data_IF_410452521679
#
_entry.id   IF_410452521679
#
_cell.length_a   1.000
_cell.length_b   1.000
_cell.length_c   1.000
_cell.angle_alpha   90.00
_cell.angle_beta   90.00
_cell.angle_gamma   90.00
#
_symmetry.space_group_name_H-M   'P 1'
#
loop_
_entity.id
_entity.type
_entity.pdbx_description
1 polymer ?
#
# COMPACT_ATOMS: atom_id res chain seq x y z
N UNK A 1 -12.79 1.02 -25.63
CA UNK A 1 -12.37 1.03 -24.48
C UNK A 1 -12.14 -0.82 -24.43
N UNK A 2 -10.68 -0.92 -24.20
CA UNK A 2 -10.87 -2.73 -23.76
C UNK A 2 -10.75 -3.30 -22.45
N UNK A 3 -12.51 -3.44 -22.33
CA UNK A 3 -12.90 -3.90 -21.08
C UNK A 3 -12.52 -4.95 -20.51
N UNK A 4 -12.38 -5.90 -21.01
CA UNK A 4 -11.68 -7.21 -21.02
C UNK A 4 -10.28 -7.16 -20.41
N UNK A 5 -9.33 -6.27 -21.14
CA UNK A 5 -7.97 -5.81 -20.42
C UNK A 5 -7.99 -5.77 -18.96
N UNK A 6 -8.65 -4.07 -18.44
CA UNK A 6 -8.97 -4.36 -17.17
C UNK A 6 -9.86 -5.09 -16.45
N UNK A 7 -10.38 -5.74 -16.49
CA UNK A 7 -11.17 -7.09 -16.15
C UNK A 7 -9.83 -8.23 -15.41
N UNK A 8 -8.99 -8.62 -16.56
CA UNK A 8 -7.39 -9.28 -16.39
C UNK A 8 -6.93 -8.29 -15.60
N UNK A 9 -6.22 -7.67 -15.77
CA UNK A 9 -5.87 -7.14 -14.42
C UNK A 9 -6.43 -6.56 -13.18
N UNK A 10 -7.35 -6.45 -12.76
CA UNK A 10 -8.26 -6.41 -11.73
C UNK A 10 -8.13 -7.83 -11.49
N UNK A 11 -8.85 -9.02 -11.95
CA UNK A 11 -8.42 -10.76 -11.45
C UNK A 11 -7.27 -10.62 -11.05
N UNK A 12 -6.13 -10.07 -11.95
CA UNK A 12 -4.81 -10.65 -11.50
C UNK A 12 -4.32 -9.99 -10.04
N UNK A 13 -4.47 -8.89 -9.70
CA UNK A 13 -4.64 -8.13 -8.75
C UNK A 13 -5.44 -8.67 -7.34
N UNK A 14 -6.54 -8.78 -7.62
CA UNK A 14 -7.84 -9.27 -6.58
C UNK A 14 -7.66 -10.78 -6.12
N UNK A 15 -7.40 -11.87 -7.27
CA UNK A 15 -7.36 -13.26 -7.30
C UNK A 15 -6.20 -14.00 -7.27
N UNK A 16 -5.31 -13.75 -8.06
CA UNK A 16 -3.98 -14.47 -8.72
C UNK A 16 -2.96 -14.00 -7.58
N UNK A 17 -2.57 -12.82 -7.40
CA UNK A 17 -1.91 -12.12 -6.67
C UNK A 17 -1.99 -12.58 -5.40
N UNK A 18 -3.03 -12.43 -4.39
CA UNK A 18 -3.06 -12.73 -3.23
C UNK A 18 -3.53 -14.60 -3.26
N UNK A 19 -3.51 -15.61 -4.30
CA UNK A 19 -3.58 -16.40 -4.33
C UNK A 19 -2.18 -16.95 -4.01
N UNK A 20 -1.11 -16.29 -5.18
CA UNK A 20 -0.04 -16.76 -5.00
C UNK A 20 1.05 -16.49 -4.10
N UNK A 21 0.64 -15.45 -3.38
CA UNK A 21 1.74 -15.20 -2.45
C UNK A 21 1.29 -15.90 -0.84
N UNK A 22 0.10 -16.13 -0.77
CA UNK A 22 -0.24 -16.63 0.18
C UNK A 22 0.48 -17.75 0.41
N UNK A 23 0.61 -18.89 -1.24
CA UNK A 23 1.38 -20.25 -1.26
C UNK A 23 2.39 -19.90 -1.18
N UNK A 24 3.33 -18.85 -1.38
CA UNK A 24 4.79 -18.20 -1.14
C UNK A 24 5.10 -18.26 -0.02
N UNK A 25 4.31 -17.79 0.62
CA UNK A 25 4.23 -17.67 2.31
C UNK A 25 4.26 -18.81 3.17
N UNK A 26 3.60 -19.59 3.21
CA UNK A 26 3.42 -20.90 3.30
C UNK A 26 4.84 -21.72 3.40
N UNK A 27 5.25 -21.41 1.68
CA UNK A 27 6.28 -22.50 1.23
C UNK A 27 7.90 -21.94 1.93
N UNK A 28 8.08 -20.37 1.86
CA UNK A 28 9.27 -19.71 1.96
C UNK A 28 9.03 -19.33 2.99
N UNK A 29 8.43 -18.66 4.18
CA UNK A 29 8.07 -17.24 4.73
C UNK A 29 8.93 -17.82 6.01
N UNK A 30 9.21 -19.05 6.46
CA UNK A 30 9.81 -19.83 7.74
C UNK A 30 11.17 -20.43 7.33
N UNK A 31 11.66 -20.17 6.04
CA UNK A 31 13.16 -21.00 5.70
C UNK A 31 14.25 -20.12 5.61
N UNK A 32 14.95 -20.45 4.81
CA UNK A 32 16.41 -19.74 4.48
C UNK A 32 16.39 -19.40 2.88
N UNK A 33 14.89 -19.54 2.34
CA UNK A 33 14.88 -19.05 0.94
C UNK A 33 13.86 -17.90 1.25
N UNK A 34 14.60 -16.93 2.07
CA UNK A 34 13.79 -16.08 2.01
C UNK A 34 14.01 -14.69 1.00
N UNK A 35 14.97 -14.41 0.79
CA UNK A 35 15.54 -13.87 -1.02
C UNK A 35 14.64 -14.76 -1.91
N UNK A 36 14.42 -15.97 -2.21
CA UNK A 36 13.41 -16.23 -3.33
C UNK A 36 12.07 -16.02 -3.28
N UNK A 37 11.67 -15.92 -1.83
CA UNK A 37 10.85 -15.18 -1.46
C UNK A 37 10.20 -13.89 -1.88
N UNK A 38 11.17 -12.82 -1.72
CA UNK A 38 11.00 -11.16 -2.28
C UNK A 38 11.70 -11.39 -3.65
N UNK A 39 12.41 -11.93 -4.53
CA UNK A 39 12.33 -11.89 -5.72
C UNK A 39 10.87 -12.02 -6.33
N UNK A 40 10.52 -13.72 -6.02
CA UNK A 40 8.78 -13.76 -6.62
C UNK A 40 7.74 -13.14 -6.51
N UNK A 41 7.72 -12.42 -5.48
CA UNK A 41 6.74 -11.14 -4.96
C UNK A 41 6.96 -9.79 -5.79
N UNK A 42 8.51 -9.78 -6.01
CA UNK A 42 8.89 -8.26 -6.78
C UNK A 42 8.55 -8.41 -8.18
N UNK A 43 8.47 -9.43 -8.65
CA UNK A 43 8.44 -10.24 -10.63
C UNK A 43 6.72 -10.22 -10.10
N UNK A 44 5.68 -10.30 -9.54
CA UNK A 44 4.39 -10.07 -9.36
C UNK A 44 4.32 -8.68 -9.81
N UNK A 45 4.73 -7.91 -8.68
CA UNK A 45 4.69 -6.38 -9.00
C UNK A 45 4.95 -5.68 -10.02
N UNK A 46 6.20 -6.04 -10.62
CA UNK A 46 6.46 -5.74 -11.80
C UNK A 46 5.79 -5.85 -13.11
N UNK A 47 5.19 -7.15 -13.09
CA UNK A 47 3.97 -7.90 -13.99
C UNK A 47 2.37 -6.68 -13.84
N UNK A 48 2.25 -6.74 -12.72
CA UNK A 48 1.16 -5.48 -11.97
C UNK A 48 1.47 -4.20 -13.04
N UNK A 49 3.09 -3.48 -12.57
CA UNK A 49 2.56 -2.17 -13.18
C UNK A 49 3.00 -2.36 -14.65
N UNK A 50 4.10 -3.24 -15.49
CA UNK A 50 4.22 -3.34 -16.82
C UNK A 50 2.54 -3.12 -17.27
N UNK A 51 1.53 -4.12 -16.75
CA UNK A 51 0.39 -4.45 -17.56
C UNK A 51 -0.84 -2.91 -17.23
N UNK A 52 -0.23 -2.37 -16.04
CA UNK A 52 -0.70 -1.07 -15.63
C UNK A 52 -1.06 -0.55 -16.74
N UNK A 53 0.63 0.10 -16.89
CA UNK A 53 1.54 1.08 -17.90
C UNK A 53 0.64 0.97 -19.17
N UNK A 54 0.99 -0.17 -19.84
CA UNK A 54 0.64 -0.91 -21.13
C UNK A 54 -0.84 -0.74 -21.58
N UNK A 55 -1.40 -0.80 -20.64
CA UNK A 55 -2.93 -0.68 -20.90
C UNK A 55 -3.53 0.47 -20.78
N UNK A 56 -2.98 1.77 -19.79
CA UNK A 56 -3.39 3.31 -20.20
C UNK A 56 -2.42 3.72 -21.63
N UNK A 57 -1.19 3.57 -21.51
CA UNK A 57 -0.98 3.76 -23.02
C UNK A 57 -1.66 3.23 -24.14
N UNK A 58 -2.29 1.85 -24.19
CA UNK A 58 -2.97 1.59 -25.07
C UNK A 58 -4.44 2.30 -25.19
N UNK A 59 -4.64 2.11 -24.28
CA UNK A 59 -6.38 3.16 -24.03
C UNK A 59 -6.00 4.65 -24.16
N UNK A 60 -4.89 5.24 -24.58
CA UNK A 60 -4.38 6.66 -24.47
C UNK A 60 -4.63 7.29 -23.34
N UNK A 61 -4.99 6.68 -22.02
CA UNK A 61 -5.17 7.26 -21.47
C UNK A 61 -4.11 7.86 -20.10
N UNK A 62 -4.06 9.37 -19.87
CA UNK A 62 -2.79 10.15 -19.69
C UNK A 62 -2.78 10.06 -18.47
N UNK A 63 -1.72 9.81 -17.70
CA UNK A 63 -1.26 9.25 -16.28
C UNK A 63 -1.61 10.90 -15.33
N UNK A 64 -1.89 12.21 -16.27
CA UNK A 64 -2.41 12.66 -15.34
C UNK A 64 -3.93 12.55 -14.33
N UNK A 65 -4.66 12.12 -15.63
CA UNK A 65 -6.25 11.69 -15.17
C UNK A 65 -6.23 11.01 -14.31
N UNK A 66 -5.62 10.12 -14.22
CA UNK A 66 -5.64 9.34 -13.03
C UNK A 66 -4.61 9.27 -11.90
N UNK A 67 -4.09 10.95 -11.91
CA UNK A 67 -4.04 11.92 -10.54
C UNK A 67 -2.36 12.00 -10.54
N UNK A 68 -1.23 11.71 -11.38
CA UNK A 68 -0.47 12.22 -11.78
C UNK A 68 -0.24 13.95 -11.78
N UNK A 69 -1.11 14.77 -11.03
CA UNK A 69 -0.84 15.88 -10.88
C UNK A 69 -0.79 16.41 -9.34
N UNK A 70 -0.35 17.22 -9.71
CA UNK A 70 -0.06 18.16 -7.81
C UNK A 70 -1.87 18.69 -7.43
N UNK A 71 -1.33 18.15 -6.01
CA UNK A 71 -2.87 18.58 -5.50
C UNK A 71 -3.78 19.83 -5.67
N UNK A 72 -4.75 19.93 -6.10
CA UNK A 72 -4.96 21.29 -5.80
C UNK A 72 -6.27 21.83 -4.68
N UNK A 73 -6.43 23.12 -4.20
CA UNK A 73 -7.19 23.07 -3.26
C UNK A 73 -8.61 23.88 -3.96
N UNK A 74 -8.40 23.62 -5.76
CA UNK A 74 -9.60 23.62 -6.26
C UNK A 74 -10.65 22.26 -6.08
N UNK A 75 -9.50 20.81 -5.92
CA UNK A 75 -9.47 19.72 -6.12
C UNK A 75 -10.75 18.96 -4.90
N UNK A 76 -10.36 20.15 -3.76
CA UNK A 76 -10.21 19.49 -2.51
C UNK A 76 -11.81 20.10 -2.25
N UNK A 77 -11.96 21.49 -3.06
CA UNK A 77 -13.39 21.40 -2.50
C UNK A 77 -14.56 21.43 -3.60
N UNK A 78 -13.98 20.85 -5.06
CA UNK A 78 -14.78 19.91 -5.73
C UNK A 78 -15.28 18.72 -5.78
N UNK A 79 -14.03 18.04 -4.24
CA UNK A 79 -14.56 16.48 -4.44
C UNK A 79 -16.13 16.72 -3.68
N UNK A 80 -16.77 15.53 -3.92
CA UNK A 80 -18.09 14.52 -3.70
C UNK A 80 -18.30 14.41 -2.31
N UNK A 81 -17.40 14.36 -1.91
CA UNK A 81 -17.49 14.13 -0.41
C UNK A 81 -17.83 15.13 0.51
N UNK A 82 -19.08 14.70 1.69
CA UNK A 82 -19.81 15.60 2.51
C UNK A 82 -18.18 16.81 3.08
N UNK A 83 -18.36 18.23 3.42
CA UNK A 83 -17.42 18.76 4.01
C UNK A 83 -16.80 18.05 5.31
N UNK A 84 -17.28 18.25 6.04
CA UNK A 84 -17.37 17.62 7.56
C UNK A 84 -16.17 16.34 7.21
N UNK A 85 -16.28 14.97 6.68
CA UNK A 85 -15.47 13.72 5.89
C UNK A 85 -13.91 14.56 5.42
N UNK A 86 -14.53 15.66 4.14
CA UNK A 86 -13.24 16.08 3.94
C UNK A 86 -12.07 16.45 4.85
N UNK A 87 -12.58 17.97 5.64
CA UNK A 87 -11.69 17.80 7.08
C UNK A 87 -11.26 16.60 7.77
N UNK A 88 -12.14 16.12 8.19
CA UNK A 88 -11.76 14.25 9.28
C UNK A 88 -10.69 13.53 8.19
N UNK A 89 -10.58 13.40 7.03
CA UNK A 89 -9.57 12.67 6.13
C UNK A 89 -8.41 13.50 5.88
N UNK A 90 -8.43 14.67 5.60
CA UNK A 90 -7.24 15.89 6.28
C UNK A 90 -6.44 16.17 7.64
N UNK A 91 -7.41 15.98 8.49
CA UNK A 91 -6.97 15.77 9.94
C UNK A 91 -6.43 14.59 10.23
N UNK A 92 -6.57 13.68 9.86
CA UNK A 92 -6.06 12.14 9.71
C UNK A 92 -5.05 12.18 9.32
N UNK A 93 -4.66 12.02 8.14
CA UNK A 93 -3.61 12.57 7.38
C UNK A 93 -2.04 13.45 8.07
N UNK A 94 -3.16 14.42 8.12
CA UNK A 94 -1.92 15.43 9.17
C UNK A 94 -1.42 15.04 10.85
N UNK A 95 -2.72 14.31 10.96
CA UNK A 95 -1.74 13.51 12.49
C UNK A 95 -0.87 12.62 11.69
N UNK A 96 -1.29 11.83 11.30
CA UNK A 96 -0.56 10.41 10.36
C UNK A 96 0.85 11.30 10.36
N UNK A 97 1.03 12.20 9.68
CA UNK A 97 2.42 13.14 9.31
C UNK A 97 3.28 13.20 10.47
N UNK A 98 2.58 13.73 11.30
CA UNK A 98 3.11 14.40 12.27
C UNK A 98 3.45 13.36 13.56
N UNK A 99 2.47 11.87 13.41
CA UNK A 99 2.85 10.60 14.23
C UNK A 99 4.48 10.13 14.03
N UNK A 100 4.52 10.26 12.66
CA UNK A 100 5.57 9.42 11.69
C UNK A 100 6.81 10.00 12.26
N UNK A 101 6.83 11.87 12.35
CA UNK A 101 7.96 12.79 12.16
C UNK A 101 8.42 12.36 13.76
N UNK A 102 7.33 12.55 14.86
CA UNK A 102 7.48 12.25 16.30
C UNK A 102 8.43 11.00 16.52
N UNK A 103 8.14 9.65 15.94
CA UNK A 103 8.62 8.46 16.03
C UNK A 103 10.00 8.62 15.70
N UNK A 104 9.93 8.88 14.20
CA UNK A 104 11.19 9.40 13.89
C UNK A 104 12.22 10.18 14.29
N UNK A 105 11.92 11.46 15.10
CA UNK A 105 12.41 12.18 16.07
C UNK A 105 13.42 11.76 17.39
N UNK A 106 12.60 10.53 17.80
CA UNK A 106 12.36 10.24 19.35
C UNK A 106 13.81 8.93 19.27
N UNK A 107 12.94 8.14 17.80
CA UNK A 107 14.00 7.23 17.54
C UNK A 107 15.52 7.66 16.79
N UNK A 108 15.53 8.57 16.39
CA UNK A 108 17.28 9.41 16.02
C UNK A 108 17.68 9.74 17.44
N UNK A 109 17.10 10.42 18.50
CA UNK A 109 17.11 10.55 19.81
C UNK A 109 18.00 9.89 20.86
N UNK A 110 17.45 8.33 20.33
CA UNK A 110 17.76 6.91 21.44
C UNK A 110 17.16 7.66 22.75
N UNK A 111 15.62 8.17 22.69
CA UNK A 111 14.92 8.25 23.72
C UNK A 111 14.03 7.55 23.79
N UNK A 112 15.14 5.95 24.29
CA UNK A 112 14.70 4.47 23.56
C UNK A 112 13.65 3.48 24.66
N UNK A 113 13.04 4.10 25.11
CA UNK A 113 12.04 3.23 26.30
C UNK A 113 10.67 3.90 26.29
N UNK A 114 10.14 4.40 25.46
CA UNK A 114 8.71 4.92 25.43
C UNK A 114 7.62 4.12 25.14
N UNK A 115 8.41 3.26 24.07
CA UNK A 115 7.22 2.24 23.08
C UNK A 115 7.96 0.91 23.90
N UNK A 116 7.43 0.20 24.80
CA UNK A 116 7.51 -1.28 25.22
C UNK A 116 7.50 -2.18 24.33
N UNK A 117 8.07 -3.49 24.68
CA UNK A 117 7.97 -4.39 23.55
C UNK A 117 6.91 -4.94 23.52
N UNK A 118 7.05 -4.19 21.91
CA UNK A 118 6.18 -4.73 20.83
C UNK A 118 6.04 -6.18 20.64
N UNK A 119 5.31 -7.03 21.12
CA UNK A 119 5.11 -8.12 20.30
C UNK A 119 4.42 -8.25 19.21
N UNK A 120 5.34 -8.02 18.23
CA UNK A 120 4.53 -8.14 16.41
C UNK A 120 4.01 -9.24 16.51
N UNK A 121 3.40 -8.87 15.24
CA UNK A 121 2.39 -10.36 15.26
C UNK A 121 2.87 -10.66 14.51
N UNK A 122 2.96 -12.37 14.45
CA UNK A 122 4.28 -13.57 13.91
C UNK A 122 4.12 -13.45 12.31
N UNK A 123 3.19 -12.75 11.56
CA UNK A 123 2.95 -12.06 10.29
C UNK A 123 4.02 -11.32 9.85
N UNK A 124 4.32 -10.08 10.78
CA UNK A 124 5.43 -9.01 10.55
C UNK A 124 6.47 -9.63 10.38
N UNK A 125 6.92 -10.66 11.10
CA UNK A 125 8.09 -11.67 10.89
C UNK A 125 8.67 -12.22 9.44
N UNK A 126 7.72 -12.82 8.77
CA UNK A 126 7.85 -13.35 7.44
C UNK A 126 7.96 -12.12 6.24
N UNK A 127 7.73 -11.37 6.73
CA UNK A 127 8.07 -9.97 5.68
C UNK A 127 8.80 -9.11 5.94
N UNK A 128 9.43 -9.16 7.25
CA UNK A 128 11.17 -8.44 7.83
C UNK A 128 12.39 -9.47 7.37
N UNK A 129 13.55 -8.49 6.80
CA UNK A 129 14.56 -9.33 6.50
C UNK A 129 15.07 -9.42 8.04
N UNK A 130 16.08 -10.82 8.22
CA UNK A 130 16.42 -11.66 9.30
C UNK A 130 17.36 -11.80 9.34
N UNK A 131 18.79 -11.85 7.72
CA UNK A 131 20.11 -11.29 7.44
C UNK A 131 20.38 -10.16 7.12
N UNK A 132 21.47 -9.78 6.77
CA UNK A 132 21.83 -8.38 6.12
C UNK A 132 21.77 -8.93 4.67
N UNK A 133 22.04 -10.29 3.92
CA UNK A 133 22.13 -10.77 2.86
C UNK A 133 20.51 -10.42 2.26
N UNK A 134 20.26 -10.57 2.98
CA UNK A 134 18.07 -10.40 2.47
C UNK A 134 17.64 -8.83 2.36
N UNK A 135 18.57 -8.30 3.08
CA UNK A 135 18.02 -6.38 2.98
C UNK A 135 17.98 -5.82 1.72
N UNK A 136 18.51 -5.95 0.66
CA UNK A 136 19.22 -5.37 -0.43
C UNK A 136 17.94 -6.31 -1.97
N UNK A 137 17.54 -7.10 -1.62
CA UNK A 137 16.48 -7.99 -2.16
C UNK A 137 14.66 -7.37 -1.26
N UNK A 138 15.19 -7.41 0.38
CA UNK A 138 14.00 -7.12 0.66
C UNK A 138 13.73 -5.65 0.59
N UNK A 139 14.65 -4.66 0.34
CA UNK A 139 14.20 -3.25 0.06
C UNK A 139 13.93 -3.22 -1.46
N UNK A 140 14.39 -3.61 -2.09
CA UNK A 140 13.57 -3.72 -3.54
C UNK A 140 12.26 -4.28 -3.58
N UNK A 141 11.91 -5.27 -3.27
CA UNK A 141 10.47 -5.40 -3.11
C UNK A 141 9.74 -4.44 -2.46
N UNK A 142 10.46 -4.17 -1.32
CA UNK A 142 9.40 -2.85 -0.59
C UNK A 142 9.51 -1.82 -1.39
N UNK A 143 10.07 -1.44 -1.91
CA UNK A 143 10.00 0.03 -2.78
C UNK A 143 8.65 -0.65 -4.15
N UNK A 144 8.99 -2.09 -4.38
CA UNK A 144 8.16 -1.93 -5.65
C UNK A 144 6.69 -1.86 -5.15
N UNK A 145 6.41 -2.49 -3.64
CA UNK A 145 5.45 -2.64 -3.07
C UNK A 145 4.66 -1.10 -2.64
N UNK A 146 5.78 -0.05 -2.24
CA UNK A 146 5.03 1.02 -2.13
C UNK A 146 4.48 1.67 -3.50
N UNK A 147 5.25 1.44 -4.55
CA UNK A 147 4.92 2.17 -5.86
C UNK A 147 3.62 1.82 -6.32
N UNK A 148 3.24 -0.12 -6.27
CA UNK A 148 2.43 -0.31 -6.75
C UNK A 148 0.88 -0.10 -5.85
N UNK A 149 0.87 -0.37 -4.82
CA UNK A 149 0.26 0.16 -3.59
C UNK A 149 -0.37 1.75 -4.13
N UNK A 150 0.51 2.57 -3.99
CA UNK A 150 0.32 3.81 -3.91
C UNK A 150 -0.11 4.42 -5.75
N UNK A 151 0.86 4.03 -7.14
CA UNK A 151 0.45 4.31 -8.28
C UNK A 151 -0.25 3.27 -8.67
N UNK A 152 -0.55 2.38 -8.67
CA UNK A 152 -1.76 1.17 -9.07
C UNK A 152 -3.02 1.44 -8.62
N UNK A 153 -3.00 0.73 -7.31
CA UNK A 153 -3.58 0.18 -7.00
C UNK A 153 -5.38 1.16 -6.71
N UNK A 154 -5.13 2.09 -5.84
CA UNK A 154 -5.97 3.07 -5.41
C UNK A 154 -6.47 4.36 -6.93
N UNK A 155 -5.52 4.53 -7.85
CA UNK A 155 -6.08 4.91 -9.18
C UNK A 155 -6.61 3.76 -9.96
N UNK A 156 -5.87 2.88 -10.39
CA UNK A 156 -6.88 1.72 -10.82
C UNK A 156 -8.24 1.40 -10.46
N UNK A 157 -8.44 1.24 -9.26
CA UNK A 157 -9.75 0.52 -8.67
C UNK A 157 -10.84 1.84 -9.16
N UNK A 158 -10.17 3.05 -8.61
CA UNK A 158 -11.04 4.13 -8.95
C UNK A 158 -11.40 4.63 -10.58
N UNK A 159 -10.61 4.10 -11.64
CA UNK A 159 -10.81 4.28 -12.80
C UNK A 159 -11.58 3.21 -13.29
N UNK A 160 -11.50 1.86 -12.46
CA UNK A 160 -12.42 1.17 -13.04
C UNK A 160 -14.16 1.00 -12.34
N UNK A 161 -14.26 1.07 -11.57
CA UNK A 161 -15.66 1.53 -10.67
C UNK A 161 -16.17 2.76 -11.37
N UNK A 162 -15.72 4.02 -11.14
CA UNK A 162 -15.79 5.16 -12.33
C UNK A 162 -16.32 5.36 -13.48
N UNK A 163 -15.40 4.65 -14.25
CA UNK A 163 -15.27 4.65 -15.31
C UNK A 163 -15.70 3.49 -16.66
N UNK A 164 -15.41 2.25 -16.17
CA UNK A 164 -15.67 0.95 -16.51
C UNK A 164 -16.95 0.38 -16.23
N UNK A 165 -16.88 0.38 -14.61
CA UNK A 165 -18.27 0.15 -14.53
C UNK A 165 -19.73 1.22 -13.88
N UNK A 166 -19.13 2.46 -14.35
CA UNK A 166 -20.20 3.76 -14.25
C UNK A 166 -20.84 4.07 -13.21
N UNK A 167 -20.11 3.11 -12.02
CA UNK A 167 -20.69 3.47 -10.41
C UNK A 167 -20.43 4.88 -10.03
N UNK A 168 -22.14 5.67 -9.82
CA UNK A 168 -22.25 6.94 -9.75
C UNK A 168 -22.10 7.68 -8.02
N UNK A 169 -22.60 6.54 -7.12
CA UNK A 169 -22.72 6.78 -5.65
C UNK A 169 -21.20 6.68 -5.55
N UNK A 170 -20.44 7.89 -4.51
CA UNK A 170 -19.30 7.98 -3.86
C UNK A 170 -18.72 6.93 -3.13
N UNK A 171 -20.20 6.61 -2.38
CA UNK A 171 -19.87 5.92 -0.96
C UNK A 171 -19.84 4.42 -1.73
N UNK A 172 -19.95 3.92 -2.55
CA UNK A 172 -20.44 2.77 -3.07
C UNK A 172 -18.82 2.23 -3.82
N UNK A 173 -17.94 3.27 -4.45
CA UNK A 173 -16.96 3.68 -4.80
C UNK A 173 -15.85 3.43 -4.05
N UNK A 174 -16.30 3.92 -2.77
CA UNK A 174 -15.34 3.89 -1.93
C UNK A 174 -15.32 2.53 -1.51
N UNK A 175 -16.53 2.07 -1.25
CA UNK A 175 -17.00 0.69 -0.05
C UNK A 175 -15.86 -0.66 -1.09
N UNK A 176 -16.24 -0.40 -2.51
CA UNK A 176 -15.45 -0.94 -3.44
C UNK A 176 -14.41 -1.30 -3.60
N UNK A 177 -13.74 -0.10 -3.33
CA UNK A 177 -12.18 -0.03 -3.78
C UNK A 177 -11.67 -0.18 -2.15
N UNK A 178 -12.23 -0.11 -0.90
CA UNK A 178 -11.54 -0.37 0.14
C UNK A 178 -11.61 -1.84 -0.17
N UNK A 179 -12.76 -2.60 -0.59
CA UNK A 179 -13.29 -3.82 -0.36
C UNK A 179 -12.15 -4.93 -1.27
N UNK A 180 -11.58 -4.41 -2.81
CA UNK A 180 -10.88 -4.49 -3.63
C UNK A 180 -9.23 -4.62 -2.44
N UNK A 181 -8.68 -3.52 -2.11
CA UNK A 181 -7.52 -3.06 -1.47
C UNK A 181 -7.51 -4.46 -0.22
N UNK A 182 -8.94 -4.46 0.71
CA UNK A 182 -8.79 -5.56 1.60
C UNK A 182 -8.55 -6.65 1.13
N UNK A 183 -9.73 -7.42 0.35
CA UNK A 183 -8.75 -8.66 -0.43
C UNK A 183 -7.75 -8.50 -0.81
N UNK A 184 -6.41 -7.90 -1.55
CA UNK A 184 -5.40 -7.68 -1.81
C UNK A 184 -4.81 -8.05 -0.56
N UNK A 185 -5.06 -7.53 0.18
CA UNK A 185 -4.09 -7.42 2.14
C UNK A 185 -4.50 -8.69 2.75
N UNK A 186 -5.17 -9.45 2.74
CA UNK A 186 -5.77 -10.78 3.06
C UNK A 186 -4.71 -11.70 2.94
N UNK A 187 -3.73 -11.63 2.18
CA UNK A 187 -2.12 -12.44 2.06
C UNK A 187 -1.64 -12.59 3.05
N UNK A 188 -1.25 -10.99 3.16
CA UNK A 188 -0.54 -10.83 4.58
C UNK A 188 -1.13 -10.92 6.03
N UNK A 189 -1.94 -11.62 6.01
CA UNK A 189 -2.98 -11.15 7.33
C UNK A 189 -2.91 -12.87 7.86
N UNK A 190 -2.12 -13.46 7.22
CA UNK A 190 -2.26 -14.95 7.01
C UNK A 190 -2.82 -15.27 9.06
N UNK A 191 -2.78 -15.09 10.33
CA UNK A 191 -2.81 -15.39 11.42
C UNK A 191 -3.96 -14.74 12.00
N UNK A 192 -4.46 -13.80 11.60
CA UNK A 192 -5.97 -12.96 12.29
C UNK A 192 -6.37 -12.47 11.02
N UNK A 193 -7.75 -12.35 10.56
CA UNK A 193 -8.75 -11.29 10.16
C UNK A 193 -8.77 -10.26 10.95
N UNK A 194 -7.54 -9.10 10.38
CA UNK A 194 -7.73 -7.70 11.30
C UNK A 194 -8.52 -6.71 10.18
N UNK A 195 -9.46 -5.94 10.75
CA UNK A 195 -10.01 -5.16 10.02
C UNK A 195 -9.45 -3.94 9.98
N UNK A 196 -8.07 -3.92 10.39
CA UNK A 196 -7.22 -2.47 10.29
C UNK A 196 -6.66 -2.53 8.49
N UNK A 197 -6.46 -3.39 8.15
CA UNK A 197 -6.08 -3.35 6.46
C UNK A 197 -7.78 -2.64 5.52
N UNK A 198 -8.76 -2.82 5.98
CA UNK A 198 -9.97 -2.35 5.68
C UNK A 198 -9.91 -1.07 5.78
N UNK A 199 -9.76 0.15 7.48
CA UNK A 199 -9.88 1.04 7.72
C UNK A 199 -8.77 1.66 7.06
N UNK A 200 -7.54 1.08 6.58
CA UNK A 200 -6.72 1.78 5.89
C UNK A 200 -6.95 1.78 4.39
N UNK A 201 -7.47 1.31 3.94
CA UNK A 201 -8.11 0.96 2.82
C UNK A 201 -9.01 1.99 2.43
N UNK A 202 -10.02 2.30 3.64
CA UNK A 202 -11.14 3.18 3.29
C UNK A 202 -10.36 4.76 3.86
N UNK A 203 -9.51 4.69 4.46
CA UNK A 203 -8.64 6.19 4.87
C UNK A 203 -8.28 6.33 3.19
N UNK A 204 -6.82 5.60 2.51
CA UNK A 204 -6.38 5.74 1.52
C UNK A 204 -7.58 6.23 0.83
N UNK A 205 -8.11 5.19 0.38
CA UNK A 205 -9.54 5.80 -0.76
C UNK A 205 -10.32 6.73 -0.81
N UNK A 206 -10.09 7.15 0.56
CA UNK A 206 -10.98 8.64 0.56
C UNK A 206 -10.12 9.66 0.60
N UNK A 207 -8.80 9.31 0.94
CA UNK A 207 -7.61 10.40 0.42
C UNK A 207 -7.37 10.65 -1.44
N UNK A 208 -7.48 9.90 -1.63
CA UNK A 208 -6.96 9.55 -2.94
C UNK A 208 -8.57 10.36 -4.10
N UNK A 209 -9.58 10.07 -3.20
CA UNK A 209 -11.19 10.53 -4.15
C UNK A 209 -11.20 12.30 -3.52
N UNK A 210 -10.60 12.28 -2.67
CA UNK A 210 -10.83 13.64 -1.90
C UNK A 210 -9.64 14.61 -2.53
N UNK A 211 -8.24 14.49 -3.08
CA UNK A 211 -6.92 14.89 -3.58
C UNK A 211 -7.11 14.58 -5.17
N UNK A 212 -7.90 13.60 -5.97
CA UNK A 212 -7.25 13.42 -7.47
C UNK A 212 -6.52 13.15 -7.17
N UNK A 213 -5.41 12.98 -6.29
CA UNK A 213 -3.94 12.50 -7.20
C UNK A 213 -3.13 11.44 -6.17
N UNK A 214 -1.93 11.50 -6.37
CA UNK A 214 -1.39 9.86 -5.92
C UNK A 214 -0.53 10.18 -5.21
N UNK A 215 -0.43 11.72 -5.04
CA UNK A 215 0.95 11.83 -4.19
C UNK A 215 1.01 11.62 -2.92
N UNK A 216 -0.23 12.44 -2.28
CA UNK A 216 -0.77 11.66 -0.60
C UNK A 216 -0.57 10.38 -0.67
N UNK A 217 -1.04 9.48 -1.70
CA UNK A 217 -0.79 8.29 -1.33
C UNK A 217 0.52 7.65 -0.84
N UNK A 218 1.21 8.36 -1.83
CA UNK A 218 3.19 7.94 -2.35
C UNK A 218 3.50 8.26 -0.78
N UNK A 219 3.04 9.59 -0.37
CA UNK A 219 3.30 10.51 1.14
C UNK A 219 3.00 8.98 2.05
N UNK A 220 2.49 8.96 2.06
CA UNK A 220 1.86 7.73 3.20
C UNK A 220 2.42 6.35 3.48
N UNK A 221 2.75 6.44 1.85
CA UNK A 221 3.68 5.06 2.07
C UNK A 221 4.96 5.07 2.26
N UNK A 222 5.66 5.82 1.78
CA UNK A 222 7.02 6.53 1.31
C UNK A 222 7.26 6.77 3.75
N UNK A 223 6.65 7.25 4.04
CA UNK A 223 6.48 7.32 5.79
C UNK A 223 6.47 5.93 6.27
N UNK A 224 5.33 4.91 6.16
CA UNK A 224 5.27 3.79 6.58
C UNK A 224 6.70 2.73 6.17
N UNK A 225 7.33 3.30 4.81
CA UNK A 225 8.99 2.44 4.60
C UNK A 225 9.72 2.68 5.30
N UNK A 226 9.63 4.22 5.55
CA UNK A 226 11.22 4.79 6.53
C UNK A 226 10.81 4.08 8.19
N UNK A 227 9.73 3.95 8.59
CA UNK A 227 9.18 3.43 9.65
C UNK A 227 9.72 1.99 9.67
N UNK A 228 9.82 1.20 9.03
CA UNK A 228 10.03 -0.48 8.66
C UNK A 228 11.54 -0.62 8.90
N UNK A 229 12.29 0.46 8.00
CA UNK A 229 13.76 0.89 7.79
C UNK A 229 14.37 0.64 9.51
N UNK A 230 13.83 1.34 9.77
CA UNK A 230 14.19 1.77 11.65
C UNK A 230 13.76 0.13 12.19
N UNK A 231 13.21 -0.30 11.97
CA UNK A 231 12.18 -1.39 12.79
C UNK A 231 13.57 -2.33 12.60
N UNK A 232 13.59 -2.30 11.16
CA UNK A 232 15.02 -3.83 10.52
C UNK A 232 16.33 -3.42 10.89
N UNK A 233 16.49 -1.78 11.34
CA UNK A 233 17.70 -1.50 11.44
C UNK A 233 17.70 -1.97 13.65
N UNK A 234 16.65 -1.47 14.36
CA UNK A 234 16.99 -2.31 15.68
C UNK A 234 16.98 -3.48 15.50
N UNK A 235 15.98 -4.24 15.18
CA UNK A 235 15.74 -5.84 15.05
C UNK A 235 17.56 -6.23 15.00
N UNK A 236 18.43 -6.04 13.84
CA UNK A 236 19.38 -6.21 13.82
C UNK A 236 20.53 -5.74 15.18
N UNK A 237 20.16 -4.49 15.67
CA UNK A 237 21.06 -4.12 16.27
C UNK A 237 20.56 -5.27 17.83
N UNK A 238 19.57 -5.14 18.47
CA UNK A 238 19.10 -6.30 19.08
C UNK A 238 20.10 -8.05 19.14
N UNK A 239 19.87 -8.20 18.35
CA UNK A 239 20.29 -9.74 17.48
C UNK A 239 21.93 -9.85 17.99
N UNK A 240 22.63 -8.40 17.90
CA UNK A 240 23.98 -8.26 18.16
C UNK A 240 24.65 -8.45 19.32
N UNK A 241 23.25 -8.07 20.41
CA UNK A 241 23.81 -7.45 22.02
C UNK A 241 23.25 -8.96 22.65
N UNK A 242 22.30 -10.16 21.95
CA UNK A 242 21.76 -11.53 22.64
C UNK A 242 22.80 -12.60 22.17
#
# INVERSE_FOLDING_TARGET
MAFWFFIVLFMFIVIFRPLLERRAVKKWGKSSKRIQFFVEQSLFYIIILLGYVTLFKYEGISFSFIGWKATSFSAFHASPLPSFFKYLILALFAFFIITVILVAWIKRNKEANIFGEETLASSYHVFTPQKKEEVASWSFFSCLHVAVESLVYFPFFYFLYVHIFHVTNIWLVLVFITCAYYVVQLAFSYDRLSIQPFIIGLFLSSLYVLTESVLPLLLFYICNFVLEIYHVEEEFQRQKQA
#
